data_IF_166236636143
#
_entry.id   IF_166236636143
#
_cell.length_a   1.000
_cell.length_b   1.000
_cell.length_c   1.000
_cell.angle_alpha   90.00
_cell.angle_beta   90.00
_cell.angle_gamma   90.00
#
_symmetry.space_group_name_H-M   'P 1'
#
loop_
_entity.id
_entity.type
_entity.pdbx_description
1 polymer ?
#
# COMPACT_ATOMS: atom_id res chain seq x y z
N UNK A 1 -35.51 -5.48 15.05
CA UNK A 1 -34.06 -5.96 14.27
C UNK A 1 -34.22 -7.17 13.28
N UNK A 2 -33.71 -6.92 12.28
CA UNK A 2 -33.91 -7.80 11.00
C UNK A 2 -32.83 -8.50 11.00
N UNK A 3 -32.74 -9.52 11.34
CA UNK A 3 -31.55 -10.62 10.87
C UNK A 3 -31.48 -10.80 9.65
N UNK A 4 -30.38 -9.87 8.96
CA UNK A 4 -30.07 -10.20 7.21
C UNK A 4 -29.34 -11.37 6.82
N UNK A 5 -30.21 -12.31 7.10
CA UNK A 5 -29.35 -13.82 6.26
C UNK A 5 -29.04 -13.54 4.92
N UNK A 6 -27.47 -14.16 5.41
CA UNK A 6 -26.97 -13.76 4.07
C UNK A 6 -27.00 -14.72 3.18
N UNK A 7 -27.34 -14.84 1.72
CA UNK A 7 -27.57 -15.79 0.92
C UNK A 7 -26.10 -16.63 0.83
N UNK A 8 -26.52 -17.79 1.06
CA UNK A 8 -25.13 -17.99 0.82
C UNK A 8 -24.83 -18.55 -0.64
N UNK A 9 -25.22 -18.19 -1.43
CA UNK A 9 -24.73 -17.93 -2.57
C UNK A 9 -23.74 -16.75 -3.11
N UNK A 10 -23.53 -15.95 -2.05
CA UNK A 10 -22.41 -14.87 -2.29
C UNK A 10 -21.67 -15.60 -1.24
N UNK A 11 -21.14 -16.64 -1.24
CA UNK A 11 -20.46 -17.04 -0.12
C UNK A 11 -19.40 -17.89 -1.33
N UNK A 12 -19.78 -18.31 -2.42
CA UNK A 12 -19.18 -19.06 -3.26
C UNK A 12 -17.88 -18.17 -4.13
N UNK A 13 -18.01 -16.90 -3.78
CA UNK A 13 -16.72 -15.92 -4.71
C UNK A 13 -15.68 -15.02 -3.96
N UNK A 14 -15.60 -15.71 -2.87
CA UNK A 14 -14.48 -15.25 -1.90
C UNK A 14 -13.48 -16.30 -2.34
N UNK A 15 -12.08 -15.30 -2.84
CA UNK A 15 -11.01 -15.83 -3.05
C UNK A 15 -10.52 -15.94 -2.12
N UNK A 16 -9.96 -17.55 -1.65
CA UNK A 16 -8.83 -17.69 -0.49
C UNK A 16 -8.12 -16.67 -0.08
N UNK A 17 -7.68 -15.89 1.29
CA UNK A 17 -6.90 -16.10 1.61
C UNK A 17 -5.65 -16.61 2.50
N UNK A 18 -3.92 -16.23 1.65
CA UNK A 18 -3.29 -16.61 1.58
C UNK A 18 -1.95 -15.82 2.35
N UNK A 19 -1.23 -16.86 2.71
CA UNK A 19 0.52 -15.72 2.73
C UNK A 19 0.99 -15.54 1.67
N UNK A 20 1.79 -14.56 1.94
CA UNK A 20 2.67 -14.25 0.32
C UNK A 20 3.49 -15.77 0.44
N UNK A 21 3.90 -15.86 -1.13
CA UNK A 21 5.06 -17.09 -1.30
C UNK A 21 6.39 -16.62 -0.65
N UNK A 22 6.75 -15.01 -0.85
CA UNK A 22 8.04 -14.55 -1.10
C UNK A 22 8.59 -13.95 -0.31
N UNK A 23 7.69 -13.78 1.48
CA UNK A 23 7.77 -13.05 2.03
C UNK A 23 6.88 -12.93 3.14
N UNK A 24 6.57 -11.96 4.28
CA UNK A 24 5.18 -11.24 5.18
C UNK A 24 4.38 -10.70 4.44
N UNK A 25 2.73 -10.60 4.73
CA UNK A 25 2.08 -10.48 4.62
C UNK A 25 0.91 -11.60 4.31
N UNK A 26 -0.50 -11.02 4.02
CA UNK A 26 -1.24 -11.70 3.15
C UNK A 26 -1.59 -11.70 1.77
N UNK A 27 -2.55 -12.52 0.66
CA UNK A 27 -2.83 -12.36 0.05
C UNK A 27 -4.05 -12.46 -0.30
N UNK A 28 -4.42 -12.04 -1.41
CA UNK A 28 -5.92 -12.56 -1.61
C UNK A 28 -6.18 -12.21 -3.25
N UNK A 29 -6.45 -13.44 -4.10
CA UNK A 29 -6.25 -12.98 -5.25
C UNK A 29 -4.82 -12.30 -6.07
N UNK A 30 -5.33 -10.64 -6.69
CA UNK A 30 -4.05 -10.24 -7.47
C UNK A 30 -3.41 -9.30 -5.86
N UNK A 31 -3.76 -9.04 -5.18
CA UNK A 31 -3.80 -8.50 -4.09
C UNK A 31 -2.83 -8.80 -3.01
N UNK A 32 -1.88 -8.12 -2.09
CA UNK A 32 -1.39 -7.86 -1.59
C UNK A 32 -1.27 -7.11 -0.49
N UNK A 33 -0.63 -7.26 0.45
CA UNK A 33 -0.59 -6.39 1.72
C UNK A 33 0.60 -6.27 2.74
N UNK A 34 1.20 -5.46 3.29
CA UNK A 34 2.22 -5.27 4.08
C UNK A 34 2.34 -4.29 5.38
N UNK A 35 2.55 -4.36 6.57
CA UNK A 35 2.52 -3.91 8.00
C UNK A 35 3.82 -3.69 8.36
N UNK A 36 4.60 -2.93 8.17
CA UNK A 36 6.08 -2.60 8.64
C UNK A 36 6.06 -1.82 9.66
N UNK A 37 6.93 -2.11 11.16
CA UNK A 37 6.17 -0.86 12.32
C UNK A 37 7.84 -1.00 12.53
N UNK A 38 7.85 0.37 13.06
CA UNK A 38 9.41 0.52 13.53
C UNK A 38 9.26 1.58 14.72
N UNK A 39 10.79 2.13 14.89
CA UNK A 39 10.76 2.79 15.89
C UNK A 39 10.67 4.75 15.55
N UNK A 40 10.39 5.15 16.23
CA UNK A 40 10.54 6.82 15.73
C UNK A 40 11.52 7.36 16.85
N UNK A 41 12.61 7.88 16.27
CA UNK A 41 13.48 8.65 16.61
C UNK A 41 13.11 10.20 17.34
N UNK A 42 13.77 10.28 18.78
CA UNK A 42 13.55 11.62 19.34
C UNK A 42 13.51 12.67 18.67
N UNK A 43 12.36 13.15 18.35
CA UNK A 43 12.55 14.47 17.71
C UNK A 43 11.49 14.42 15.62
N UNK A 44 11.86 12.66 16.02
CA UNK A 44 11.14 12.37 14.45
C UNK A 44 10.09 12.60 14.08
N UNK A 45 8.91 12.74 15.07
CA UNK A 45 7.78 13.34 14.80
C UNK A 45 7.34 14.41 14.21
N UNK A 46 8.14 15.61 14.87
CA UNK A 46 8.06 16.76 14.37
C UNK A 46 8.59 16.60 12.97
N UNK A 47 9.29 16.09 12.62
CA UNK A 47 10.29 16.58 11.48
C UNK A 47 9.08 15.49 10.24
N UNK A 48 8.48 14.13 10.80
CA UNK A 48 7.44 13.74 9.66
C UNK A 48 6.09 14.76 9.77
N UNK A 49 5.44 15.32 10.75
CA UNK A 49 4.44 16.00 10.15
C UNK A 49 5.25 17.40 9.50
N UNK A 50 6.35 17.88 9.76
CA UNK A 50 6.54 18.87 8.80
C UNK A 50 7.25 18.56 7.27
N UNK A 51 6.89 17.34 7.13
CA UNK A 51 6.90 16.95 5.81
C UNK A 51 6.03 16.11 4.83
N UNK A 52 4.77 16.17 6.00
CA UNK A 52 3.69 15.00 5.06
C UNK A 52 2.66 16.00 4.24
N UNK A 53 2.81 17.50 4.11
CA UNK A 53 1.80 18.37 3.32
C UNK A 53 2.94 17.60 1.82
N UNK A 54 3.87 18.05 1.66
CA UNK A 54 4.87 17.34 0.59
C UNK A 54 4.77 16.41 -0.10
N UNK A 55 5.10 15.72 0.63
CA UNK A 55 4.39 13.50 0.44
C UNK A 55 2.77 13.45 -0.11
N UNK A 56 1.81 14.26 0.93
CA UNK A 56 0.94 13.91 0.16
C UNK A 56 0.95 14.51 -0.88
N UNK A 57 1.10 16.31 -1.54
CA UNK A 57 1.54 16.21 -2.86
C UNK A 57 2.27 15.70 -3.90
N UNK A 58 2.79 14.72 -3.81
CA UNK A 58 4.17 14.23 -4.48
C UNK A 58 3.38 12.95 -4.79
N UNK A 59 2.43 12.09 -3.91
CA UNK A 59 1.95 11.06 -3.92
C UNK A 59 1.17 10.80 -5.18
N UNK A 60 0.49 11.05 -6.44
CA UNK A 60 -0.15 10.37 -7.31
C UNK A 60 1.64 10.34 -8.24
N UNK A 61 2.38 11.64 -8.84
CA UNK A 61 3.32 11.33 -8.92
C UNK A 61 4.08 9.53 -8.83
N UNK A 62 4.26 9.35 -7.51
CA UNK A 62 5.22 8.89 -7.30
C UNK A 62 4.22 7.38 -7.51
N UNK A 63 2.53 6.99 -6.94
CA UNK A 63 2.05 6.16 -7.52
C UNK A 63 2.08 5.70 -8.66
N UNK A 64 1.78 6.58 -9.79
CA UNK A 64 1.92 6.29 -11.31
C UNK A 64 3.36 5.48 -11.69
N UNK A 65 4.25 6.19 -10.84
CA UNK A 65 5.20 5.04 -11.39
C UNK A 65 5.95 3.62 -10.92
N UNK A 66 5.22 3.87 -9.73
CA UNK A 66 5.04 2.20 -9.17
C UNK A 66 4.00 1.30 -9.75
N UNK A 67 3.10 1.97 -9.87
CA UNK A 67 2.04 1.51 -10.85
C UNK A 67 0.94 0.07 -10.10
N UNK A 68 1.07 0.19 -9.04
CA UNK A 68 1.12 -1.39 -8.14
C UNK A 68 0.18 -0.85 -6.85
N UNK A 69 0.29 -0.20 -6.25
CA UNK A 69 -0.34 0.76 -4.94
C UNK A 69 -1.58 0.84 -5.05
N UNK A 70 -2.67 0.28 -4.35
CA UNK A 70 -4.13 0.41 -3.83
C UNK A 70 -4.17 1.11 -2.84
N UNK A 71 -3.46 0.64 -1.52
CA UNK A 71 -3.45 2.10 -0.49
C UNK A 71 -2.34 2.27 0.10
N UNK A 72 -1.61 3.35 0.70
CA UNK A 72 -0.70 3.60 1.53
C UNK A 72 -0.40 4.45 2.40
N UNK A 73 -0.51 4.04 3.61
CA UNK A 73 -0.47 4.91 4.69
C UNK A 73 0.66 4.97 5.54
N UNK A 74 1.49 5.82 6.13
CA UNK A 74 2.18 5.77 7.82
C UNK A 74 1.29 6.41 8.80
N UNK A 75 1.55 6.00 9.75
CA UNK A 75 0.09 6.80 11.36
C UNK A 75 1.80 6.25 12.42
N UNK A 76 1.45 7.33 12.83
CA UNK A 76 2.21 7.59 14.06
C UNK A 76 1.67 6.97 15.46
N UNK A 77 2.04 6.45 16.05
CA UNK A 77 1.15 6.15 17.46
C UNK A 77 2.01 5.79 18.71
N UNK A 78 1.73 5.10 20.09
CA UNK A 78 2.42 5.01 21.23
C UNK A 78 3.13 6.67 21.21
N UNK A 79 2.52 7.12 21.84
CA UNK A 79 2.60 8.80 22.31
C UNK A 79 3.71 8.87 21.25
N UNK A 80 3.62 8.77 19.55
CA UNK A 80 5.08 9.10 18.49
C UNK A 80 6.21 8.68 18.81
N UNK A 81 6.25 7.71 19.99
CA UNK A 81 7.11 6.73 19.75
C UNK A 81 7.20 5.17 18.74
N UNK A 82 6.68 5.30 17.93
CA UNK A 82 6.60 4.39 16.94
C UNK A 82 5.50 4.83 15.71
N UNK A 83 5.80 3.75 14.33
CA UNK A 83 5.57 4.15 13.30
C UNK A 83 4.72 2.88 12.35
N UNK A 84 3.68 2.96 12.10
CA UNK A 84 3.43 2.22 11.18
C UNK A 84 3.21 2.40 9.26
N UNK A 85 4.01 1.88 8.62
CA UNK A 85 4.22 1.81 6.95
C UNK A 85 3.20 0.53 6.97
N UNK A 86 2.06 1.16 6.27
CA UNK A 86 1.12 -0.35 5.45
C UNK A 86 0.57 0.20 3.80
N UNK A 87 0.46 -1.02 3.33
CA UNK A 87 0.04 -0.75 1.73
C UNK A 87 -0.45 -1.94 1.59
N UNK A 88 -1.40 -1.80 0.32
CA UNK A 88 -2.41 -2.72 -0.35
C UNK A 88 -1.91 -2.87 -1.78
N UNK A 89 -1.08 -3.93 -2.32
CA UNK A 89 -0.35 -3.65 -3.61
C UNK A 89 -0.91 -4.86 -4.75
N UNK A 90 -0.28 -4.61 -5.78
CA UNK A 90 -0.88 -5.98 -6.82
C UNK A 90 0.20 -6.59 -6.84
N UNK A 91 0.21 -8.08 -7.00
CA UNK A 91 1.43 -9.06 -6.92
C UNK A 91 2.08 -9.73 -5.97
N UNK A 92 3.44 -9.75 -5.46
CA UNK A 92 4.41 -11.02 -4.44
C UNK A 92 4.65 -9.96 -3.91
N UNK A 93 5.23 -10.00 -2.70
CA UNK A 93 6.37 -9.22 -1.98
C UNK A 93 7.39 -8.85 -2.37
N UNK A 94 8.37 -9.19 -2.88
CA UNK A 94 9.62 -8.74 -3.38
C UNK A 94 10.04 -8.15 -4.38
N UNK A 95 9.13 -8.53 -5.49
CA UNK A 95 8.76 -7.21 -6.83
C UNK A 95 7.97 -6.29 -6.14
N UNK A 96 7.22 -6.48 -5.49
CA UNK A 96 6.57 -5.08 -4.92
C UNK A 96 7.75 -4.39 -4.02
N UNK A 97 8.60 -4.82 -3.49
CA UNK A 97 9.49 -3.92 -2.62
C UNK A 97 10.60 -3.29 -3.07
N UNK A 98 10.89 -4.40 -4.18
CA UNK A 98 11.86 -3.42 -5.60
C UNK A 98 11.58 -2.51 -5.98
N UNK A 99 9.96 -2.64 -6.56
CA UNK A 99 9.31 -1.44 -7.40
C UNK A 99 9.60 -0.31 -6.46
N UNK A 100 8.94 -0.56 -5.35
CA UNK A 100 8.72 0.47 -3.98
C UNK A 100 10.33 1.55 -4.00
N UNK A 101 11.11 0.44 -4.01
CA UNK A 101 12.77 0.93 -3.38
C UNK A 101 13.16 1.79 -4.77
N UNK A 102 13.13 1.33 -5.29
CA UNK A 102 13.65 1.77 -7.20
C UNK A 102 12.51 2.85 -7.69
N UNK A 103 11.55 2.93 -7.45
CA UNK A 103 10.70 4.09 -8.14
C UNK A 103 9.97 5.00 -7.33
N UNK A 104 9.60 5.14 -6.55
CA UNK A 104 9.27 5.70 -5.38
C UNK A 104 10.81 5.87 -4.03
N UNK A 105 12.04 5.35 -4.37
CA UNK A 105 12.66 5.43 -2.89
C UNK A 105 13.12 7.25 -3.02
N UNK A 106 13.01 7.93 -3.83
CA UNK A 106 13.65 9.63 -3.37
C UNK A 106 12.13 10.18 -2.51
N UNK A 107 10.96 9.51 -2.82
CA UNK A 107 10.12 10.03 -1.71
C UNK A 107 9.98 9.59 -0.39
N UNK A 108 10.88 8.29 -0.08
CA UNK A 108 11.16 7.72 1.14
C UNK A 108 12.28 8.18 1.80
N UNK A 109 12.97 8.39 1.13
CA UNK A 109 14.58 9.36 1.04
C UNK A 109 14.13 10.94 1.64
N UNK A 110 13.10 11.35 0.83
CA UNK A 110 12.38 12.66 1.87
C UNK A 110 12.15 12.55 2.97
N UNK A 111 10.66 11.38 3.43
CA UNK A 111 10.60 11.49 4.49
C UNK A 111 11.03 10.98 5.54
N UNK A 112 11.57 9.79 5.51
CA UNK A 112 11.73 9.48 6.48
C UNK A 112 13.16 9.11 6.84
N UNK A 113 14.10 9.83 6.87
CA UNK A 113 15.57 10.35 7.34
C UNK A 113 15.30 11.46 9.48
N UNK A 114 15.63 10.62 9.65
CA UNK A 114 16.15 11.37 11.44
C UNK A 114 14.29 10.85 11.85
N UNK A 115 13.55 10.52 11.20
CA UNK A 115 12.44 9.90 11.23
C UNK A 115 12.11 8.25 12.27
N UNK A 116 12.66 7.69 10.84
CA UNK A 116 12.32 6.23 11.11
C UNK A 116 13.75 5.67 11.65
N UNK A 117 13.53 4.87 12.78
CA UNK A 117 15.19 4.76 13.52
C UNK A 117 15.73 2.96 12.70
N UNK A 118 17.17 3.68 12.51
CA UNK A 118 17.52 2.13 11.40
C UNK A 118 17.29 2.84 9.66
N UNK A 119 16.70 3.46 9.69
CA UNK A 119 16.41 4.07 8.36
C UNK A 119 17.45 4.95 7.50
N UNK A 120 18.38 4.44 6.03
CA UNK A 120 19.43 5.29 6.15
C UNK A 120 19.06 5.42 4.66
N UNK A 121 18.91 5.15 3.72
CA UNK A 121 18.87 5.30 2.60
C UNK A 121 18.01 3.90 1.09
N UNK A 122 16.83 4.85 0.25
CA UNK A 122 15.89 3.54 -0.60
C UNK A 122 16.68 2.64 -1.11
N UNK A 123 18.07 2.56 -1.75
CA UNK A 123 18.97 2.34 -2.68
C UNK A 123 19.91 1.58 -1.48
N UNK A 124 19.65 1.10 -0.04
CA UNK A 124 20.66 0.65 1.03
C UNK A 124 20.36 -1.19 1.54
N UNK A 125 20.99 -1.76 0.93
CA UNK A 125 20.84 -2.92 1.49
C UNK A 125 20.00 -2.96 2.86
N UNK A 126 20.95 -2.33 4.02
CA UNK A 126 20.17 -2.19 5.26
C UNK A 126 18.73 -1.19 5.25
N UNK A 127 18.14 -0.72 4.77
CA UNK A 127 17.37 -0.12 4.55
C UNK A 127 16.26 -1.13 4.22
N UNK A 128 16.36 -2.21 3.24
CA UNK A 128 16.06 -3.41 2.57
C UNK A 128 15.66 -4.34 3.97
N UNK A 129 16.93 -4.91 4.89
CA UNK A 129 16.68 -5.59 5.79
C UNK A 129 16.21 -4.99 7.28
N UNK A 130 16.26 -3.77 7.34
CA UNK A 130 15.30 -3.01 8.06
C UNK A 130 13.65 -3.66 7.61
N UNK A 131 13.36 -3.33 6.65
CA UNK A 131 11.65 -3.48 5.84
C UNK A 131 11.60 -4.87 6.78
N UNK A 132 12.57 -6.09 5.82
CA UNK A 132 11.87 -7.03 6.05
C UNK A 132 11.95 -7.60 7.52
N UNK A 133 12.98 -6.77 8.60
CA UNK A 133 12.57 -7.38 10.02
C UNK A 133 11.57 -6.80 10.62
N UNK A 134 11.28 -5.92 10.20
CA UNK A 134 10.10 -4.95 10.75
C UNK A 134 8.96 -5.32 10.22
N UNK A 135 8.63 -6.32 9.38
CA UNK A 135 7.79 -6.62 8.46
C UNK A 135 6.64 -7.31 9.13
N UNK A 136 5.24 -7.28 9.09
CA UNK A 136 4.48 -8.02 9.87
C UNK A 136 3.42 -8.51 8.77
N UNK A 137 2.57 -9.83 9.02
CA UNK A 137 1.73 -10.49 8.44
C UNK A 137 0.84 -10.27 9.24
N UNK A 138 -0.77 -9.85 9.14
CA UNK A 138 -1.96 -9.21 9.28
C UNK A 138 -2.64 -10.70 9.72
N UNK A 139 -3.07 -10.62 10.85
CA UNK A 139 -3.80 -12.11 11.12
C UNK A 139 -5.26 -12.20 10.16
N UNK A 140 -6.11 -11.11 10.09
CA UNK A 140 -6.74 -11.11 8.71
C UNK A 140 -6.48 -9.73 7.37
N UNK A 141 -7.19 -10.47 6.43
CA UNK A 141 -6.99 -9.28 5.38
C UNK A 141 -8.28 -9.64 4.11
N UNK A 142 -9.09 -8.63 3.83
CA UNK A 142 -10.04 -8.98 3.05
C UNK A 142 -9.86 -7.95 2.41
N UNK A 143 -9.84 -7.84 0.58
CA UNK A 143 -10.09 -6.96 -0.23
C UNK A 143 -11.33 -7.26 -1.26
N UNK A 144 -11.61 -6.00 -1.45
CA UNK A 144 -12.57 -6.08 -2.36
C UNK A 144 -12.19 -5.77 -3.80
N UNK A 145 -12.43 -7.00 -4.79
CA UNK A 145 -12.48 -6.94 -5.75
C UNK A 145 -10.95 -7.34 -5.96
N UNK A 146 -10.58 -8.34 -5.59
CA UNK A 146 -9.14 -8.76 -5.40
C UNK A 146 -8.69 -9.60 -6.75
N UNK A 147 -9.14 -9.75 -7.64
CA UNK A 147 -8.93 -9.64 -9.26
C UNK A 147 -8.59 -8.73 -10.37
N UNK A 148 -9.07 -7.34 -9.42
CA UNK A 148 -9.00 -6.07 -10.43
C UNK A 148 -7.60 -5.50 -9.82
N UNK A 149 -5.96 -5.57 -10.69
CA UNK A 149 -5.07 -4.76 -10.40
C UNK A 149 -5.48 -3.26 -10.45
N UNK A 150 -4.50 -2.30 -10.52
CA UNK A 150 -4.39 -1.34 -10.59
C UNK A 150 -4.65 -0.95 -11.86
N UNK A 151 -3.93 -1.53 -13.44
CA UNK A 151 -4.00 -1.37 -14.50
C UNK A 151 -5.00 -1.51 -14.98
N UNK A 152 -5.85 -3.14 -13.86
CA UNK A 152 -7.71 -3.11 -14.76
C UNK A 152 -8.27 -2.17 -14.47
N UNK A 153 -8.22 -1.39 -12.98
CA UNK A 153 -9.17 -0.61 -12.76
C UNK A 153 -8.77 1.04 -13.73
N UNK A 154 -7.40 1.04 -13.78
CA UNK A 154 -7.53 2.19 -14.53
C UNK A 154 -7.97 2.29 -16.26
N UNK A 155 -7.73 0.80 -16.77
CA UNK A 155 -8.36 0.43 -17.89
C UNK A 155 -9.64 0.43 -18.47
N UNK A 156 -10.22 0.21 -17.10
CA UNK A 156 -11.85 0.54 -17.08
C UNK A 156 -12.41 1.76 -16.67
N UNK A 157 -11.61 2.59 -15.93
CA UNK A 157 -12.02 3.89 -16.10
C UNK A 157 -11.91 4.80 -17.49
N UNK A 158 -10.63 4.16 -18.30
CA UNK A 158 -10.97 4.95 -19.61
C UNK A 158 -12.09 4.43 -20.79
N UNK A 159 -12.48 3.30 -20.55
CA UNK A 159 -13.41 2.64 -20.97
C UNK A 159 -14.73 3.28 -20.61
N UNK A 160 -14.96 3.52 -19.31
CA UNK A 160 -16.21 4.60 -19.13
C UNK A 160 -16.50 5.67 -19.35
N UNK A 161 -15.19 6.23 -19.59
CA UNK A 161 -14.77 7.81 -19.73
C UNK A 161 -15.43 7.99 -21.14
N UNK A 162 -14.89 7.08 -22.06
CA UNK A 162 -15.03 7.01 -23.26
C UNK A 162 -16.61 6.97 -23.77
N UNK A 163 -17.27 5.82 -22.95
CA UNK A 163 -18.72 5.32 -23.38
C UNK A 163 -19.76 6.67 -22.53
N UNK A 164 -19.40 7.19 -21.62
CA UNK A 164 -19.80 8.05 -21.24
C UNK A 164 -19.44 9.45 -22.22
N UNK A 165 -18.57 10.15 -22.73
CA UNK A 165 -18.39 11.16 -24.25
C UNK A 165 -19.23 10.53 -25.21
N UNK A 166 -19.53 9.38 -26.03
CA UNK A 166 -20.41 8.95 -26.60
C UNK A 166 -22.15 9.45 -26.08
N UNK A 167 -22.14 9.06 -24.60
CA UNK A 167 -23.90 9.02 -24.49
C UNK A 167 -23.82 10.56 -24.51
N UNK A 168 -23.06 11.68 -24.04
CA UNK A 168 -23.54 12.97 -23.97
C UNK A 168 -23.49 13.56 -25.12
N UNK A 169 -23.17 12.92 -26.42
CA UNK A 169 -22.68 13.29 -28.06
C UNK A 169 -23.82 13.02 -28.02
N UNK A 170 -24.67 12.27 -27.98
CA UNK A 170 -25.67 11.95 -28.57
C UNK A 170 -27.19 12.59 -28.17
N UNK A 171 -27.10 13.08 -27.08
CA UNK A 171 -28.15 14.03 -26.38
C UNK A 171 -28.07 15.53 -26.92
#
# INVERSE_FOLDING_TARGET
MSNMEISPEKASFTQPCTNQPDGPGKRIGKRGEIHVIGNVLQGGAEIFRGRIERFQAEAGYWETRVGTVHDFRVLLFDNDTRLLVSAVYDGDFIPYLEDVLEQAGPWFDFLMPGVWEGYTKSTDLATRELIARQAYTAEAFYAANPDLSIKDIAKMRRITNAVNEILDAAN
#
